data_IF_668140133340
#
_entry.id   IF_668140133340
#
_cell.length_a   1.000
_cell.length_b   1.000
_cell.length_c   1.000
_cell.angle_alpha   90.00
_cell.angle_beta   90.00
_cell.angle_gamma   90.00
#
_symmetry.space_group_name_H-M   'P 1'
#
loop_
_entity.id
_entity.type
_entity.pdbx_description
1 polymer ?
#
# COMPACT_ATOMS: atom_id res chain seq x y z
N UNK A 1 -24.59 -26.05 -36.66
CA UNK A 1 -24.14 -27.25 -36.85
C UNK A 1 -23.68 -28.53 -35.54
N UNK A 2 -23.89 -29.58 -35.63
CA UNK A 2 -23.89 -30.69 -34.49
C UNK A 2 -22.30 -31.95 -34.48
N UNK A 3 -21.34 -31.73 -34.22
CA UNK A 3 -20.63 -32.66 -34.29
C UNK A 3 -20.35 -33.56 -33.31
N UNK A 4 -20.08 -35.27 -33.60
CA UNK A 4 -20.08 -36.20 -33.13
C UNK A 4 -21.81 -37.03 -32.60
N UNK A 5 -21.36 -37.90 -32.41
CA UNK A 5 -22.73 -38.39 -32.04
C UNK A 5 -23.92 -38.16 -30.78
N UNK A 6 -24.80 -37.86 -30.10
CA UNK A 6 -25.74 -37.10 -29.22
C UNK A 6 -25.36 -35.80 -29.33
N UNK A 7 -24.30 -35.11 -30.30
CA UNK A 7 -24.43 -33.58 -30.33
C UNK A 7 -25.96 -32.91 -30.60
N UNK A 8 -25.71 -32.13 -30.26
CA UNK A 8 -26.99 -30.98 -30.51
C UNK A 8 -26.42 -29.35 -30.49
N UNK A 9 -27.11 -28.90 -31.80
CA UNK A 9 -26.67 -27.53 -32.01
C UNK A 9 -27.89 -26.87 -31.90
N UNK A 10 -28.45 -25.80 -30.63
CA UNK A 10 -29.18 -25.14 -30.58
C UNK A 10 -29.35 -23.70 -30.73
N UNK A 11 -28.20 -22.92 -30.66
CA UNK A 11 -27.79 -21.93 -31.21
C UNK A 11 -27.67 -21.56 -32.97
N UNK A 12 -28.60 -20.49 -32.97
CA UNK A 12 -28.99 -20.19 -34.82
C UNK A 12 -27.49 -18.84 -34.83
N UNK A 13 -27.89 -17.58 -35.52
CA UNK A 13 -26.89 -16.68 -35.87
C UNK A 13 -27.76 -15.53 -34.95
N UNK A 14 -26.90 -15.33 -33.77
CA UNK A 14 -27.20 -14.40 -33.31
C UNK A 14 -26.14 -12.88 -33.17
N UNK A 15 -27.46 -11.85 -33.24
CA UNK A 15 -26.66 -10.30 -33.30
C UNK A 15 -26.76 -9.43 -31.93
N UNK A 16 -25.68 -8.83 -31.76
CA UNK A 16 -25.69 -7.93 -30.75
C UNK A 16 -25.85 -8.49 -29.67
N UNK A 17 -25.19 -9.70 -29.04
CA UNK A 17 -24.56 -10.12 -27.74
C UNK A 17 -23.34 -9.75 -27.22
N UNK A 18 -23.74 -9.84 -25.76
CA UNK A 18 -22.43 -9.46 -25.08
C UNK A 18 -21.76 -10.41 -24.69
N UNK A 19 -20.30 -10.32 -25.79
CA UNK A 19 -19.28 -11.55 -24.87
C UNK A 19 -18.65 -10.91 -23.61
N UNK A 20 -17.68 -12.22 -23.41
CA UNK A 20 -17.31 -12.15 -21.81
C UNK A 20 -16.15 -11.29 -22.13
N UNK A 21 -15.95 -9.88 -21.22
CA UNK A 21 -14.69 -9.58 -21.74
C UNK A 21 -14.70 -8.42 -22.53
N UNK A 22 -15.61 -8.20 -23.69
CA UNK A 22 -15.48 -7.30 -24.21
C UNK A 22 -17.08 -6.58 -24.02
N UNK A 23 -16.48 -5.45 -24.27
CA UNK A 23 -18.04 -4.12 -24.11
C UNK A 23 -18.15 -3.95 -25.62
N UNK A 24 -18.43 -3.83 -26.79
CA UNK A 24 -18.84 -4.11 -27.85
C UNK A 24 -19.44 -5.28 -28.02
N UNK A 25 -20.71 -4.88 -28.72
CA UNK A 25 -21.58 -6.30 -28.81
C UNK A 25 -20.66 -7.26 -30.47
N UNK A 26 -21.61 -8.40 -30.35
CA UNK A 26 -20.44 -9.12 -30.97
C UNK A 26 -21.99 -9.68 -31.72
N UNK A 27 -21.52 -10.49 -32.93
CA UNK A 27 -22.25 -11.05 -33.64
C UNK A 27 -22.03 -12.38 -34.41
N UNK A 28 -22.67 -13.39 -34.69
CA UNK A 28 -22.31 -15.11 -35.10
C UNK A 28 -23.14 -15.54 -36.20
N UNK A 29 -23.07 -16.06 -37.04
CA UNK A 29 -23.57 -16.69 -37.68
C UNK A 29 -24.40 -18.07 -37.49
N UNK A 30 -24.06 -18.37 -36.46
CA UNK A 30 -24.36 -20.03 -35.93
C UNK A 30 -23.37 -20.25 -35.10
N UNK A 31 -23.38 -21.73 -34.72
CA UNK A 31 -22.57 -22.47 -33.96
C UNK A 31 -22.12 -23.88 -34.53
N UNK A 32 -21.08 -24.18 -34.13
CA UNK A 32 -20.28 -25.83 -34.19
C UNK A 32 -20.74 -26.09 -33.01
N UNK A 33 -21.71 -26.99 -32.41
CA UNK A 33 -21.73 -28.09 -30.98
C UNK A 33 -20.69 -28.82 -31.26
N UNK A 34 -20.48 -29.12 -30.34
CA UNK A 34 -18.91 -30.41 -30.01
C UNK A 34 -19.80 -31.64 -29.04
N UNK A 35 -21.31 -31.26 -28.41
CA UNK A 35 -21.40 -32.16 -27.46
C UNK A 35 -22.67 -31.79 -26.51
N UNK A 36 -23.49 -32.34 -25.59
CA UNK A 36 -24.49 -32.12 -25.77
C UNK A 36 -24.51 -31.60 -23.73
N UNK A 37 -24.91 -30.70 -22.90
CA UNK A 37 -24.49 -30.43 -21.82
C UNK A 37 -24.53 -31.40 -20.71
N UNK A 38 -23.23 -31.73 -20.01
CA UNK A 38 -22.37 -33.09 -19.48
C UNK A 38 -21.71 -34.10 -20.49
N UNK A 39 -21.44 -33.77 -21.89
CA UNK A 39 -21.30 -34.55 -22.85
C UNK A 39 -20.19 -33.99 -23.58
N UNK A 40 -19.43 -33.00 -22.94
CA UNK A 40 -18.54 -32.30 -23.72
C UNK A 40 -17.81 -32.49 -24.63
N UNK A 41 -17.20 -32.31 -25.70
CA UNK A 41 -15.97 -33.05 -25.86
C UNK A 41 -14.84 -32.23 -26.10
N UNK A 42 -13.28 -33.10 -25.58
CA UNK A 42 -12.33 -32.26 -25.64
C UNK A 42 -11.79 -31.54 -27.27
N UNK A 43 -11.35 -30.36 -27.72
CA UNK A 43 -10.26 -30.12 -28.48
C UNK A 43 -8.94 -30.20 -28.50
N UNK A 44 -8.26 -31.38 -28.81
CA UNK A 44 -7.06 -31.53 -28.73
C UNK A 44 -5.86 -31.28 -29.50
N UNK A 45 -4.64 -30.94 -29.60
CA UNK A 45 -3.81 -30.42 -30.76
C UNK A 45 -3.94 -29.20 -31.75
N UNK A 46 -5.10 -28.13 -30.81
CA UNK A 46 -5.19 -26.81 -31.31
C UNK A 46 -4.24 -26.34 -31.22
N UNK A 47 -3.45 -25.47 -32.21
CA UNK A 47 -2.35 -24.46 -32.51
C UNK A 47 -2.78 -22.69 -31.56
N UNK A 48 -1.79 -23.05 -30.99
CA UNK A 48 -2.32 -21.18 -30.55
C UNK A 48 -2.59 -20.02 -31.99
N UNK A 49 -3.82 -19.82 -30.87
CA UNK A 49 -4.65 -18.06 -32.32
C UNK A 49 -3.59 -17.18 -32.17
N UNK A 50 -3.75 -17.11 -33.67
CA UNK A 50 -3.04 -15.81 -34.12
C UNK A 50 -3.71 -14.36 -34.40
N UNK A 51 -4.65 -14.57 -34.51
CA UNK A 51 -5.91 -13.51 -35.26
C UNK A 51 -6.90 -13.70 -34.09
N UNK A 52 -7.78 -12.43 -34.01
CA UNK A 52 -8.68 -11.86 -32.95
C UNK A 52 -9.47 -13.02 -32.82
N UNK A 53 -10.13 -13.92 -34.15
CA UNK A 53 -11.11 -14.44 -34.29
C UNK A 53 -10.71 -16.28 -33.85
N UNK A 54 -9.39 -16.39 -33.64
CA UNK A 54 -9.08 -17.47 -33.43
C UNK A 54 -9.57 -18.49 -31.76
N UNK A 55 -8.79 -19.63 -31.81
CA UNK A 55 -9.55 -20.27 -30.61
C UNK A 55 -8.31 -20.20 -29.63
N UNK A 56 -8.00 -19.60 -28.71
CA UNK A 56 -7.21 -19.72 -27.51
C UNK A 56 -6.81 -21.32 -26.80
N UNK A 57 -5.73 -21.48 -26.64
CA UNK A 57 -5.77 -22.90 -26.15
C UNK A 57 -5.03 -22.58 -24.55
N UNK A 58 -4.82 -23.79 -24.04
CA UNK A 58 -4.53 -23.95 -22.80
C UNK A 58 -3.20 -23.21 -22.32
N UNK A 59 -2.20 -23.24 -23.55
CA UNK A 59 -0.57 -22.68 -23.33
C UNK A 59 -1.12 -21.31 -23.26
N UNK A 60 -1.76 -20.61 -24.12
CA UNK A 60 -1.85 -19.38 -24.04
C UNK A 60 -2.50 -19.13 -23.03
N UNK A 61 -3.48 -19.98 -22.47
CA UNK A 61 -4.45 -19.24 -21.00
C UNK A 61 -3.31 -19.17 -19.81
N UNK A 62 -2.41 -20.26 -19.82
CA UNK A 62 -1.05 -20.09 -18.97
C UNK A 62 -0.18 -19.31 -18.99
N UNK A 63 0.03 -18.83 -20.33
CA UNK A 63 0.61 -17.76 -20.44
C UNK A 63 0.16 -16.77 -20.01
N UNK A 64 -1.06 -15.93 -20.05
CA UNK A 64 -1.69 -14.75 -19.04
C UNK A 64 -1.99 -14.79 -17.48
N UNK A 65 -1.75 -16.36 -17.09
CA UNK A 65 -2.01 -16.68 -16.14
C UNK A 65 -0.43 -16.03 -14.93
N UNK A 66 0.53 -16.89 -15.93
CA UNK A 66 2.24 -16.41 -15.52
C UNK A 66 1.96 -15.21 -15.57
N UNK A 67 1.90 -14.25 -16.43
CA UNK A 67 1.88 -12.62 -16.91
C UNK A 67 1.22 -12.12 -15.86
N UNK A 68 0.07 -12.21 -15.34
CA UNK A 68 -0.32 -11.71 -13.99
C UNK A 68 -0.08 -11.80 -12.82
N UNK A 69 0.32 -13.34 -12.90
CA UNK A 69 0.81 -13.67 -11.40
C UNK A 69 2.61 -12.69 -11.35
N UNK A 70 2.93 -12.89 -12.36
CA UNK A 70 4.47 -12.19 -12.39
C UNK A 70 3.88 -10.42 -12.18
N UNK A 71 3.38 -10.13 -12.38
CA UNK A 71 2.63 -8.47 -12.48
C UNK A 71 2.46 -8.42 -10.71
N UNK A 72 1.71 -9.43 -10.43
CA UNK A 72 1.20 -9.14 -8.90
C UNK A 72 2.39 -9.36 -7.82
N UNK A 73 3.57 -10.35 -8.42
CA UNK A 73 4.49 -10.14 -7.18
C UNK A 73 5.06 -9.05 -7.73
N UNK A 74 6.01 -8.51 -8.30
CA UNK A 74 6.54 -7.81 -8.95
C UNK A 74 5.64 -6.42 -7.95
N UNK A 75 4.48 -6.25 -8.15
CA UNK A 75 3.91 -4.78 -7.42
C UNK A 75 4.03 -5.27 -6.02
N UNK A 76 3.36 -6.50 -5.27
CA UNK A 76 4.09 -6.91 -3.95
C UNK A 76 5.20 -7.14 -3.16
N UNK A 77 6.12 -7.08 -4.08
CA UNK A 77 7.66 -6.89 -3.59
C UNK A 77 7.65 -5.29 -3.66
N UNK A 78 7.07 -4.74 -4.59
CA UNK A 78 7.32 -2.81 -4.83
C UNK A 78 6.87 -2.37 -3.42
N UNK A 79 5.71 -2.93 -2.90
CA UNK A 79 4.65 -2.22 -1.97
C UNK A 79 6.09 -2.59 -0.66
N UNK A 80 5.78 -4.20 -0.34
CA UNK A 80 6.94 -4.49 0.70
C UNK A 80 8.13 -3.25 0.94
N UNK A 81 9.08 -3.31 -0.21
CA UNK A 81 9.83 -2.68 -0.24
C UNK A 81 9.76 -1.02 0.34
N UNK A 82 8.76 -0.49 -0.32
CA UNK A 82 8.54 0.96 0.25
C UNK A 82 7.89 1.16 1.35
N UNK A 83 7.58 0.11 1.98
CA UNK A 83 6.68 0.05 3.07
C UNK A 83 8.12 0.19 4.62
N UNK A 84 9.19 -0.83 3.64
CA UNK A 84 10.32 -1.23 5.15
C UNK A 84 9.97 -1.50 6.00
N UNK A 85 10.58 -1.34 7.26
CA UNK A 85 10.58 -2.16 8.21
C UNK A 85 10.26 -3.52 8.54
N UNK A 86 10.88 -4.31 7.42
CA UNK A 86 11.30 -5.55 7.16
C UNK A 86 9.91 -6.04 6.78
N UNK A 87 9.12 -5.44 6.72
CA UNK A 87 7.63 -6.05 5.17
C UNK A 87 8.61 -6.69 4.39
N UNK A 88 7.31 -7.70 3.71
CA UNK A 88 8.23 -8.62 3.19
C UNK A 88 6.59 -8.82 2.62
N UNK A 89 6.59 -9.12 1.24
CA UNK A 89 5.31 -10.04 0.04
C UNK A 89 5.84 -11.23 -0.30
N UNK A 90 4.73 -12.21 0.51
CA UNK A 90 4.82 -13.44 0.34
C UNK A 90 4.07 -14.05 -1.26
N UNK A 91 4.58 -14.43 -2.73
CA UNK A 91 4.14 -15.02 -3.59
C UNK A 91 3.32 -15.96 -3.43
N UNK A 92 3.35 -16.92 -2.48
CA UNK A 92 2.12 -18.09 -2.00
C UNK A 92 1.38 -17.72 -1.62
N UNK A 93 1.05 -16.37 -0.77
CA UNK A 93 0.00 -16.26 0.27
C UNK A 93 -0.80 -14.77 -0.56
N UNK A 94 -0.24 -14.43 -1.59
CA UNK A 94 -0.47 -12.88 -2.20
C UNK A 94 -0.65 -11.76 -1.32
N UNK A 95 0.34 -11.87 0.09
CA UNK A 95 0.43 -11.10 1.17
C UNK A 95 1.27 -10.19 1.49
N UNK A 96 1.51 -8.76 1.74
CA UNK A 96 2.78 -7.93 2.50
C UNK A 96 2.56 -8.19 3.89
N UNK A 97 3.48 -8.38 4.93
CA UNK A 97 3.66 -8.65 5.62
C UNK A 97 3.78 -7.03 6.74
N UNK A 98 3.44 -7.36 8.03
CA UNK A 98 3.20 -6.07 8.82
C UNK A 98 4.69 -5.66 9.03
N UNK A 99 5.00 -4.42 8.80
CA UNK A 99 6.15 -3.58 8.69
C UNK A 99 6.35 -3.68 10.80
N UNK A 100 7.65 -3.28 10.70
CA UNK A 100 7.73 -2.97 12.21
C UNK A 100 8.93 -1.94 12.02
N UNK A 101 8.36 -0.54 12.55
CA UNK A 101 8.94 0.78 13.19
C UNK A 101 9.14 0.95 14.60
N UNK A 102 10.26 1.12 15.00
CA UNK A 102 10.81 1.48 16.12
C UNK A 102 10.91 3.52 16.11
N UNK A 103 10.23 3.63 17.24
CA UNK A 103 9.99 5.01 18.12
C UNK A 103 9.74 5.13 19.01
N UNK A 104 10.90 6.04 19.77
CA UNK A 104 11.22 6.16 21.51
C UNK A 104 11.12 5.22 21.64
N UNK A 105 11.68 3.63 21.54
CA UNK A 105 11.54 2.80 21.72
C UNK A 105 9.96 2.20 21.73
N UNK A 106 9.34 2.23 21.34
CA UNK A 106 7.96 1.27 20.87
C UNK A 106 7.77 1.06 19.57
N UNK A 107 7.46 0.00 19.52
CA UNK A 107 7.02 -0.53 17.83
C UNK A 107 5.67 -0.03 17.52
N UNK A 108 5.74 0.48 16.63
CA UNK A 108 4.33 0.46 15.16
C UNK A 108 4.31 -0.34 14.16
N UNK A 109 3.39 -0.74 13.97
CA UNK A 109 2.80 -1.40 13.25
C UNK A 109 2.22 -1.23 11.71
N UNK A 110 2.49 0.33 11.47
CA UNK A 110 1.80 0.57 9.98
C UNK A 110 2.73 2.39 10.02
N UNK A 111 3.12 2.78 8.96
CA UNK A 111 3.13 4.46 9.55
C UNK A 111 2.68 5.77 10.03
N UNK A 112 1.13 5.03 10.13
CA UNK A 112 0.41 6.25 10.84
C UNK A 112 1.00 6.36 12.46
N UNK A 113 0.63 4.92 12.90
CA UNK A 113 1.33 5.21 14.38
C UNK A 113 2.56 5.66 14.92
N UNK A 114 3.88 5.25 13.87
CA UNK A 114 5.20 5.69 14.13
C UNK A 114 5.54 7.29 13.93
N UNK A 115 4.67 7.74 12.64
CA UNK A 115 4.87 8.90 12.74
C UNK A 115 3.82 9.36 13.78
N UNK A 116 2.77 9.27 14.16
CA UNK A 116 1.84 9.52 15.35
C UNK A 116 2.81 9.48 16.66
N UNK A 117 3.53 8.37 16.86
CA UNK A 117 4.78 8.16 17.97
C UNK A 117 5.83 9.29 18.23
N UNK A 118 6.02 9.87 16.43
CA UNK A 118 6.77 11.18 16.34
C UNK A 118 6.41 12.53 16.94
N UNK A 119 5.26 12.87 16.33
CA UNK A 119 4.66 13.53 16.53
C UNK A 119 4.11 14.03 18.08
N UNK A 120 4.09 12.94 19.00
CA UNK A 120 3.86 13.06 20.21
C UNK A 120 5.82 13.36 20.97
N UNK A 121 6.50 12.63 20.42
CA UNK A 121 7.70 13.19 20.78
C UNK A 121 8.07 14.72 20.79
N UNK A 122 7.48 15.16 19.22
CA UNK A 122 8.39 16.60 19.02
C UNK A 122 7.50 17.14 19.72
N UNK A 123 6.43 17.41 20.07
CA UNK A 123 5.40 17.86 20.89
C UNK A 123 5.95 18.18 22.24
N UNK A 124 6.13 16.78 22.77
CA UNK A 124 7.01 17.18 23.90
C UNK A 124 8.03 17.73 24.16
N UNK A 125 8.82 17.88 23.06
CA UNK A 125 10.52 18.23 23.30
C UNK A 125 10.02 20.01 23.19
N UNK A 126 9.06 20.36 22.16
CA UNK A 126 8.32 21.66 22.24
C UNK A 126 8.27 22.12 23.99
N UNK A 127 7.34 21.46 24.40
CA UNK A 127 7.08 21.83 25.87
C UNK A 127 8.32 22.04 26.88
N UNK A 128 9.05 21.05 26.62
CA UNK A 128 10.57 21.23 27.44
C UNK A 128 11.43 22.51 27.13
N UNK A 129 11.50 23.09 25.73
CA UNK A 129 11.87 24.06 25.65
C UNK A 129 10.72 25.17 26.08
N UNK A 130 10.05 25.41 25.81
CA UNK A 130 8.83 26.67 26.34
C UNK A 130 9.50 26.33 27.93
N UNK A 131 9.08 25.50 28.84
CA UNK A 131 10.09 25.64 30.31
C UNK A 131 11.07 25.90 30.59
N UNK A 132 12.14 25.68 29.29
CA UNK A 132 13.64 26.26 29.43
C UNK A 132 13.25 27.78 29.00
N UNK A 133 12.74 28.64 28.24
CA UNK A 133 12.44 29.56 28.14
C UNK A 133 11.93 30.19 29.18
N UNK A 134 10.71 29.96 30.05
CA UNK A 134 10.35 30.88 31.20
C UNK A 134 11.01 30.90 32.32
N UNK A 135 11.95 29.69 32.31
CA UNK A 135 13.03 29.93 33.61
C UNK A 135 14.82 30.63 33.40
N UNK A 136 14.71 30.91 31.62
CA UNK A 136 15.94 31.35 31.57
C UNK A 136 15.14 33.34 31.40
N UNK A 137 13.73 33.32 31.01
CA UNK A 137 13.11 34.75 31.61
C UNK A 137 12.74 35.16 33.03
N UNK A 138 12.86 34.05 34.14
CA UNK A 138 12.74 34.12 35.33
C UNK A 138 14.25 34.57 36.00
N UNK A 139 15.39 34.16 35.70
CA UNK A 139 16.81 34.13 35.86
C UNK A 139 17.30 35.73 35.14
N UNK A 140 16.69 36.48 33.91
CA UNK A 140 17.13 37.28 33.11
C UNK A 140 16.05 38.35 34.81
N UNK A 141 15.25 38.62 34.81
CA UNK A 141 14.30 39.14 35.63
C UNK A 141 14.92 39.36 37.27
N UNK A 142 15.34 38.13 37.54
CA UNK A 142 16.65 38.23 38.96
C UNK A 142 17.69 38.76 38.68
N UNK A 143 18.52 38.86 37.75
CA UNK A 143 19.94 39.74 37.30
C UNK A 143 19.27 41.31 37.10
N UNK A 144 18.39 41.29 36.42
CA UNK A 144 17.79 43.03 36.06
C UNK A 144 17.47 43.59 37.67
N UNK A 145 16.99 42.61 38.42
CA UNK A 145 16.55 42.95 39.90
C UNK A 145 17.92 43.49 40.58
N UNK A 146 18.95 42.37 40.92
CA UNK A 146 19.92 43.00 41.57
C UNK A 146 21.21 43.69 41.04
N UNK A 147 20.71 44.09 39.51
CA UNK A 147 21.67 45.07 38.73
C UNK A 147 20.90 46.38 39.19
N UNK A 148 19.45 46.47 39.35
CA UNK A 148 18.72 47.75 39.57
C UNK A 148 19.22 47.92 41.60
N UNK A 149 19.28 46.74 42.11
CA UNK A 149 19.70 46.77 43.75
C UNK A 149 21.15 47.28 43.86
N UNK A 150 22.34 47.05 42.89
CA UNK A 150 23.57 47.48 43.66
C UNK A 150 24.22 48.57 43.14
N UNK A 151 22.82 49.74 42.54
CA UNK A 151 23.05 51.30 41.67
C UNK A 151 22.99 52.33 43.28
N UNK A 152 22.37 51.24 44.33
CA UNK A 152 22.01 52.23 45.35
C UNK A 152 23.13 51.94 46.82
N UNK A 153 23.62 53.17 47.49
CA UNK A 153 25.12 52.62 48.20
C UNK A 153 25.66 51.82 48.92
N UNK A 154 26.51 51.12 48.76
CA UNK A 154 27.32 50.17 49.83
C UNK A 154 27.87 51.29 50.41
N UNK A 155 26.85 51.20 51.81
CA UNK A 155 27.20 52.56 53.00
C UNK A 155 28.09 51.68 53.77
N UNK A 156 29.17 52.24 53.67
CA UNK A 156 30.07 51.87 54.35
C UNK A 156 30.15 52.17 55.61
N UNK A 157 29.69 50.57 56.42
CA UNK A 157 29.48 50.63 58.04
C UNK A 157 30.95 50.40 58.65
N UNK A 158 32.05 52.51 58.60
CA UNK A 158 32.83 52.63 58.99
C UNK A 158 32.65 53.40 60.39
N UNK A 159 31.32 52.93 61.28
CA UNK A 159 31.55 53.43 62.77
C UNK A 159 32.35 52.67 63.92
N UNK A 160 34.31 52.85 63.53
CA UNK A 160 34.52 52.31 64.73
C UNK A 160 34.74 54.00 65.21
N UNK A 161 33.74 53.58 66.53
CA UNK A 161 33.40 54.49 67.70
C UNK A 161 35.25 54.29 68.73
N UNK A 162 35.78 55.57 68.62
CA UNK A 162 37.04 55.45 69.26
C UNK A 162 37.03 55.24 70.98
#
# INVERSE_FOLDING_TARGET
MALGQGSTATIGSETGYTAIGLTVPQSSSGEVSLGSAGAERKITNLAAGSAATDAVNVGQLTGVSNAATAGLNTLGTSVASNLGGGSAFDPTTGTVTTPSYGVQGNTYSNLGGAIGGLDSAVTGLDSAVAGLDSAVSGLDSAVAGLSSGNIGPFVSDNSVTT
#
